data_IF_665697231491
#
_entry.id   IF_665697231491
#
_cell.length_a   1.000
_cell.length_b   1.000
_cell.length_c   1.000
_cell.angle_alpha   90.00
_cell.angle_beta   90.00
_cell.angle_gamma   90.00
#
_symmetry.space_group_name_H-M   'P 1'
#
loop_
_entity.id
_entity.type
_entity.pdbx_description
1 polymer ?
#
# COMPACT_ATOMS: atom_id res chain seq x y z
N UNK A 1 -2.45 -5.36 6.51
CA UNK A 1 -3.99 -4.88 5.95
C UNK A 1 -3.87 -5.11 4.38
N UNK A 2 -3.62 -5.59 3.43
CA UNK A 2 -3.69 -6.25 2.30
C UNK A 2 -3.27 -7.93 2.61
N UNK A 3 -2.56 -7.98 2.99
CA UNK A 3 -1.76 -9.10 3.79
C UNK A 3 -3.05 -10.32 4.41
N UNK A 4 -3.54 -9.39 5.50
CA UNK A 4 -4.89 -10.31 6.65
C UNK A 4 -5.71 -10.45 5.17
N UNK A 5 -6.38 -9.73 4.44
CA UNK A 5 -7.53 -10.48 3.53
C UNK A 5 -6.85 -11.28 2.41
N UNK A 6 -5.77 -11.31 2.45
CA UNK A 6 -4.90 -12.36 1.19
C UNK A 6 -5.04 -13.33 2.09
N UNK A 7 -5.03 -13.91 3.14
CA UNK A 7 -5.10 -15.14 4.02
C UNK A 7 -6.39 -15.40 4.28
N UNK A 8 -6.47 -14.56 4.64
CA UNK A 8 -8.38 -14.69 4.72
C UNK A 8 -8.89 -15.22 3.75
N UNK A 9 -8.83 -14.87 2.39
CA UNK A 9 -9.71 -15.31 1.06
C UNK A 9 -8.79 -16.93 0.85
N UNK A 10 -7.19 -16.71 1.05
CA UNK A 10 -7.01 -18.24 0.81
C UNK A 10 -7.53 -19.18 1.60
N UNK A 11 -7.57 -19.21 3.02
CA UNK A 11 -8.37 -19.87 3.79
C UNK A 11 -10.19 -20.32 3.02
N UNK A 12 -10.52 -19.16 2.76
CA UNK A 12 -11.70 -19.22 2.58
C UNK A 12 -12.16 -20.07 1.51
N UNK A 13 -10.95 -19.62 0.50
CA UNK A 13 -10.79 -20.01 -0.95
C UNK A 13 -10.67 -21.23 -1.48
N UNK A 14 -9.61 -21.46 -1.09
CA UNK A 14 -8.37 -22.90 -1.32
C UNK A 14 -8.32 -23.53 -0.34
N UNK A 15 -9.00 -24.17 0.21
CA UNK A 15 -9.25 -25.30 1.10
C UNK A 15 -8.21 -25.71 1.32
N UNK A 16 -7.22 -26.85 -0.05
CA UNK A 16 -6.30 -27.27 -0.22
C UNK A 16 -5.08 -27.05 -0.01
N UNK A 17 -5.30 -25.76 0.84
CA UNK A 17 -3.35 -25.30 0.99
C UNK A 17 -3.35 -25.71 2.21
N UNK A 18 -2.17 -26.22 2.19
CA UNK A 18 -1.41 -27.23 3.02
C UNK A 18 -0.54 -27.09 4.30
N UNK A 19 0.05 -25.35 3.90
CA UNK A 19 0.66 -24.21 5.20
C UNK A 19 0.54 -23.10 4.16
N UNK A 20 0.62 -21.77 5.29
CA UNK A 20 1.37 -20.29 4.99
C UNK A 20 1.81 -19.90 6.26
N UNK A 21 3.52 -19.86 5.37
CA UNK A 21 4.25 -19.23 5.95
C UNK A 21 4.08 -18.29 6.35
N UNK A 22 4.23 -17.54 7.67
CA UNK A 22 4.06 -16.09 7.81
C UNK A 22 5.52 -15.52 8.24
N UNK A 23 6.19 -14.80 7.58
CA UNK A 23 7.49 -14.12 7.94
C UNK A 23 7.00 -12.77 8.38
N UNK A 24 7.36 -13.10 10.12
CA UNK A 24 7.04 -11.93 11.00
C UNK A 24 7.97 -11.28 11.91
N UNK A 25 8.23 -10.16 11.81
CA UNK A 25 9.64 -9.29 12.36
C UNK A 25 9.14 -9.33 14.11
N UNK A 26 9.68 -10.28 14.87
CA UNK A 26 9.60 -10.02 16.45
C UNK A 26 11.32 -10.80 16.63
N UNK A 27 11.51 -10.67 17.97
CA UNK A 27 12.08 -10.43 18.87
C UNK A 27 12.90 -12.56 18.91
N UNK A 28 11.05 -12.94 19.06
CA UNK A 28 11.26 -14.46 18.78
C UNK A 28 10.41 -14.74 18.84
N UNK A 29 9.74 -16.68 18.72
CA UNK A 29 8.55 -17.54 18.43
C UNK A 29 7.14 -16.47 19.08
N UNK A 30 7.48 -16.55 20.64
CA UNK A 30 6.27 -16.20 21.02
C UNK A 30 5.69 -14.79 20.44
N UNK A 31 6.45 -14.05 20.34
CA UNK A 31 6.45 -12.53 20.29
C UNK A 31 5.75 -12.58 18.60
N UNK A 32 6.33 -13.40 17.83
CA UNK A 32 5.48 -13.58 16.34
C UNK A 32 4.11 -14.34 16.08
N UNK A 33 3.99 -15.47 17.05
CA UNK A 33 2.32 -16.09 17.70
C UNK A 33 1.86 -15.08 18.10
N UNK A 34 1.85 -14.02 19.36
CA UNK A 34 1.12 -13.21 20.04
C UNK A 34 0.84 -12.20 18.92
N UNK A 35 1.73 -11.49 17.80
CA UNK A 35 1.44 -10.74 16.72
C UNK A 35 0.72 -11.20 15.82
N UNK A 36 0.75 -12.48 15.36
CA UNK A 36 -0.24 -13.78 14.19
C UNK A 36 -1.42 -13.57 14.69
N UNK A 37 -1.57 -13.94 16.41
CA UNK A 37 -3.31 -13.61 16.75
C UNK A 37 -3.76 -12.68 16.97
N UNK A 38 -3.18 -11.56 17.66
CA UNK A 38 -4.09 -10.30 18.09
C UNK A 38 -4.40 -9.67 16.12
N UNK A 39 -3.01 -9.56 15.21
CA UNK A 39 -3.29 -8.99 14.11
C UNK A 39 -4.28 -9.91 12.42
N UNK A 40 -4.26 -10.89 12.95
CA UNK A 40 -4.73 -11.72 12.26
C UNK A 40 -5.67 -12.67 12.76
N UNK A 41 -5.70 -13.19 14.01
CA UNK A 41 -6.63 -15.26 14.19
C UNK A 41 -7.87 -14.25 14.66
N UNK A 42 -8.02 -12.82 15.62
CA UNK A 42 -8.43 -12.35 16.30
C UNK A 42 -8.98 -10.89 15.32
N UNK A 43 -8.82 -11.08 14.51
CA UNK A 43 -9.52 -9.52 13.54
C UNK A 43 -11.06 -9.99 13.06
N UNK A 44 -11.62 -9.16 13.04
CA UNK A 44 -12.97 -9.13 12.95
C UNK A 44 -12.99 -9.65 11.12
N UNK A 45 -11.97 -9.17 10.60
CA UNK A 45 -12.21 -9.77 8.89
C UNK A 45 -11.91 -11.31 9.04
N UNK A 46 -12.13 -11.96 9.93
CA UNK A 46 -11.68 -13.49 9.94
C UNK A 46 -13.47 -13.94 10.38
N UNK A 47 -14.33 -13.11 10.89
CA UNK A 47 -15.46 -13.29 11.62
C UNK A 47 -16.15 -14.39 10.36
N UNK A 48 -15.85 -14.55 9.11
CA UNK A 48 -17.26 -15.66 8.14
C UNK A 48 -16.48 -16.67 8.32
N UNK A 49 -15.03 -16.82 8.10
CA UNK A 49 -14.66 -17.78 8.40
C UNK A 49 -14.66 -18.70 10.15
N UNK A 50 -14.79 -18.41 10.94
CA UNK A 50 -15.44 -18.44 12.45
C UNK A 50 -16.34 -19.04 12.26
N UNK A 51 -17.55 -18.42 11.69
CA UNK A 51 -18.93 -18.46 11.02
C UNK A 51 -19.21 -20.31 10.37
N UNK A 52 -18.39 -20.29 9.83
CA UNK A 52 -18.02 -21.77 8.63
C UNK A 52 -17.56 -22.90 9.33
N UNK A 53 -16.36 -22.59 10.26
CA UNK A 53 -15.78 -23.74 11.06
C UNK A 53 -16.30 -23.79 12.14
N UNK A 54 -16.80 -23.03 12.90
CA UNK A 54 -17.52 -22.75 14.35
C UNK A 54 -16.46 -23.71 15.04
N UNK A 55 -16.55 -24.68 15.81
CA UNK A 55 -15.31 -24.70 17.24
C UNK A 55 -13.93 -25.54 16.38
N UNK A 56 -14.06 -25.80 14.85
CA UNK A 56 -13.05 -26.28 14.49
C UNK A 56 -11.98 -24.87 13.88
N UNK A 57 -12.55 -23.42 13.76
CA UNK A 57 -11.82 -22.58 13.54
C UNK A 57 -10.17 -22.83 14.09
N UNK A 58 -9.98 -22.65 15.34
CA UNK A 58 -8.71 -22.88 15.51
C UNK A 58 -8.03 -23.78 15.30
N UNK A 59 -8.28 -24.79 15.57
CA UNK A 59 -7.81 -25.96 14.68
C UNK A 59 -7.03 -25.76 13.32
N UNK A 60 -8.21 -25.11 12.54
CA UNK A 60 -7.90 -24.69 11.00
C UNK A 60 -6.77 -23.67 10.91
N UNK A 61 -7.09 -22.75 11.84
CA UNK A 61 -5.77 -21.59 11.61
C UNK A 61 -4.54 -21.88 12.18
N UNK A 62 -4.66 -22.59 13.30
CA UNK A 62 -3.26 -23.18 14.12
C UNK A 62 -2.71 -24.31 12.90
N UNK A 63 -3.18 -25.17 12.19
CA UNK A 63 -2.89 -26.00 11.44
C UNK A 63 -2.30 -25.45 10.07
N UNK A 64 -2.79 -24.42 9.27
CA UNK A 64 -2.31 -23.62 8.31
C UNK A 64 -1.44 -22.19 8.55
N UNK A 65 -1.44 -21.80 9.48
CA UNK A 65 -0.94 -20.30 9.51
C UNK A 65 0.08 -20.65 10.30
N UNK A 66 1.79 -20.65 9.61
CA UNK A 66 2.58 -20.91 10.72
C UNK A 66 3.83 -19.98 10.76
N UNK A 67 3.88 -19.06 12.05
CA UNK A 67 5.06 -18.08 11.90
C UNK A 67 5.78 -18.41 12.07
N UNK A 68 6.85 -17.60 11.58
CA UNK A 68 8.53 -17.69 10.79
C UNK A 68 9.16 -16.30 11.52
N UNK A 69 9.28 -16.30 12.58
CA UNK A 69 10.17 -15.02 12.86
C UNK A 69 11.26 -14.79 12.01
N UNK A 70 11.59 -13.40 11.43
CA UNK A 70 12.45 -13.04 10.44
C UNK A 70 12.53 -11.54 9.76
N UNK A 71 12.95 -10.76 9.22
CA UNK A 71 13.31 -9.37 8.79
C UNK A 71 13.75 -9.69 7.31
N UNK A 72 13.06 -9.19 6.33
CA UNK A 72 13.10 -8.95 5.03
C UNK A 72 14.08 -8.05 4.58
N UNK A 73 14.12 -6.93 5.58
CA UNK A 73 15.78 -6.52 5.47
C UNK A 73 16.82 -6.99 5.76
N UNK A 74 17.21 -8.24 6.27
CA UNK A 74 18.27 -9.15 6.51
C UNK A 74 18.47 -10.20 5.58
N UNK A 75 19.45 -10.72 5.49
CA UNK A 75 20.28 -11.66 5.00
C UNK A 75 19.33 -13.25 5.03
N UNK A 76 19.14 -14.07 3.92
CA UNK A 76 18.15 -15.18 4.52
C UNK A 76 16.76 -14.76 5.40
N UNK A 77 16.42 -13.35 4.83
CA UNK A 77 15.50 -12.97 5.46
C UNK A 77 15.05 -12.88 6.90
N UNK A 78 16.75 -13.04 7.93
CA UNK A 78 16.40 -13.38 9.21
C UNK A 78 16.02 -14.34 9.72
N UNK A 79 15.38 -15.30 8.89
CA UNK A 79 15.22 -16.74 9.53
C UNK A 79 16.28 -17.68 9.64
N UNK A 80 16.22 -18.52 11.20
CA UNK A 80 17.24 -19.90 11.39
C UNK A 80 17.61 -20.33 10.17
N UNK A 81 18.47 -20.62 9.64
CA UNK A 81 19.20 -21.06 8.49
C UNK A 81 18.44 -22.99 8.08
N UNK A 82 18.25 -23.62 9.11
CA UNK A 82 17.44 -24.85 8.94
C UNK A 82 16.27 -24.54 8.84
N UNK A 83 15.44 -23.59 9.71
CA UNK A 83 14.21 -23.39 8.96
C UNK A 83 14.12 -22.66 7.69
N UNK A 84 14.61 -21.85 6.89
CA UNK A 84 14.55 -21.31 5.85
C UNK A 84 15.05 -22.75 4.53
N UNK A 85 16.04 -23.55 5.03
CA UNK A 85 16.19 -24.66 4.15
C UNK A 85 14.86 -25.36 4.20
N UNK A 86 14.24 -25.52 5.05
CA UNK A 86 13.49 -26.51 5.27
C UNK A 86 11.81 -26.08 4.13
N UNK A 87 11.69 -24.54 4.59
CA UNK A 87 10.70 -23.78 4.16
C UNK A 87 10.73 -23.40 2.37
N UNK A 88 12.21 -23.43 1.82
CA UNK A 88 12.59 -23.30 0.75
C UNK A 88 12.36 -24.84 -0.09
N UNK A 89 12.27 -25.92 1.04
CA UNK A 89 11.93 -27.15 -0.06
C UNK A 89 10.34 -27.51 0.06
N UNK A 90 9.55 -26.45 -0.05
CA UNK A 90 8.28 -27.00 0.33
C UNK A 90 7.25 -25.77 -0.24
N UNK A 91 7.96 -24.18 -0.42
CA UNK A 91 6.91 -23.55 -1.07
C UNK A 91 6.66 -24.01 -2.04
N UNK A 92 5.39 -23.42 -2.61
CA UNK A 92 4.67 -23.72 -4.19
C UNK A 92 5.00 -21.97 -4.78
N UNK A 93 4.43 -21.30 -3.83
CA UNK A 93 4.61 -19.28 -4.07
C UNK A 93 4.93 -18.59 -2.86
N UNK A 94 5.68 -17.33 -3.37
CA UNK A 94 5.83 -16.52 -2.64
C UNK A 94 4.95 -15.30 -2.77
N UNK A 95 4.54 -14.81 -1.98
CA UNK A 95 3.84 -13.41 -1.75
C UNK A 95 4.46 -12.53 -1.08
N UNK A 96 5.04 -11.39 -1.64
CA UNK A 96 5.69 -10.09 -1.15
C UNK A 96 5.15 -8.88 -0.70
N UNK A 97 4.59 -8.67 0.07
CA UNK A 97 3.48 -7.20 0.85
C UNK A 97 4.16 -6.78 1.52
N UNK A 98 5.45 -7.12 2.13
CA UNK A 98 5.82 -6.49 3.07
C UNK A 98 6.70 -4.93 2.13
N UNK A 99 6.38 -4.09 2.84
CA UNK A 99 6.92 -2.64 2.88
C UNK A 99 6.85 -1.83 3.61
N UNK A 100 7.59 -1.02 3.73
CA UNK A 100 8.00 0.58 4.65
C UNK A 100 7.06 1.10 3.83
N UNK A 101 5.70 1.87 3.89
CA UNK A 101 4.95 2.56 3.45
C UNK A 101 4.88 4.10 3.97
N UNK A 102 5.95 4.39 4.55
CA UNK A 102 5.80 5.82 5.19
C UNK A 102 6.75 7.02 4.18
N UNK A 103 5.76 8.14 3.68
CA UNK A 103 5.84 9.24 2.81
C UNK A 103 7.27 9.57 3.77
N UNK A 104 7.64 10.11 4.34
CA UNK A 104 8.28 11.05 5.34
C UNK A 104 9.45 9.35 6.07
N UNK A 105 9.65 8.57 5.97
CA UNK A 105 10.58 7.89 6.35
C UNK A 105 12.48 7.66 6.04
N UNK A 106 13.08 7.41 6.87
CA UNK A 106 14.58 7.42 7.25
C UNK A 106 14.99 7.10 5.78
N UNK A 107 15.92 7.17 4.89
CA UNK A 107 16.54 6.74 3.82
C UNK A 107 16.68 5.24 3.64
N UNK A 108 17.91 5.03 5.13
CA UNK A 108 18.61 3.97 5.17
C UNK A 108 17.23 2.71 5.47
N UNK A 109 16.24 3.39 6.43
CA UNK A 109 15.65 2.40 6.57
C UNK A 109 14.64 1.88 5.14
N UNK A 110 14.03 3.26 4.35
CA UNK A 110 13.40 2.66 3.17
C UNK A 110 13.78 1.75 2.32
N UNK A 111 15.07 2.01 2.00
CA UNK A 111 15.95 1.30 1.24
C UNK A 111 16.24 0.12 1.77
N UNK A 112 16.21 -0.34 2.70
CA UNK A 112 16.62 -1.26 3.34
C UNK A 112 15.29 -2.44 3.10
N UNK A 113 14.16 -1.88 3.76
CA UNK A 113 12.69 -3.00 3.46
C UNK A 113 12.31 -2.83 2.02
N UNK A 114 11.99 -1.78 1.17
CA UNK A 114 11.56 -1.57 -0.16
C UNK A 114 12.62 -2.06 -1.28
N UNK A 115 13.77 -1.92 -1.06
CA UNK A 115 14.88 -1.95 -1.93
C UNK A 115 15.43 -3.52 -1.75
N UNK A 116 16.48 -3.57 -0.68
CA UNK A 116 17.32 -4.63 -0.13
C UNK A 116 16.33 -5.96 0.10
N UNK A 117 15.34 -5.18 0.68
CA UNK A 117 13.99 -7.02 1.20
C UNK A 117 13.86 -7.64 0.05
N UNK A 118 13.51 -6.79 -1.31
CA UNK A 118 13.28 -7.64 -2.65
C UNK A 118 14.62 -8.20 -3.25
N UNK A 119 15.90 -7.67 -3.18
CA UNK A 119 17.19 -8.73 -3.05
C UNK A 119 16.92 -9.67 -2.06
N UNK A 120 16.59 -9.76 -0.94
CA UNK A 120 17.18 -11.08 0.17
C UNK A 120 15.88 -11.76 -0.14
N UNK A 121 14.88 -11.56 -0.83
CA UNK A 121 13.73 -12.54 -0.80
C UNK A 121 13.98 -13.03 -2.50
N UNK A 122 14.48 -12.25 -3.26
CA UNK A 122 15.04 -12.90 -4.51
C UNK A 122 16.13 -13.88 -4.29
N UNK A 123 17.04 -14.17 -3.77
CA UNK A 123 18.50 -14.92 -3.04
C UNK A 123 17.62 -15.66 -2.56
N UNK A 124 16.38 -15.96 -1.57
CA UNK A 124 15.72 -16.66 -0.64
C UNK A 124 14.98 -17.46 -2.38
N UNK A 125 14.59 -16.97 -3.18
CA UNK A 125 13.18 -17.56 -4.42
C UNK A 125 13.92 -18.43 -4.87
N UNK A 126 15.10 -18.12 -5.51
CA UNK A 126 15.85 -19.32 -5.95
C UNK A 126 16.52 -20.40 -5.14
N UNK A 127 16.58 -20.70 -4.22
CA UNK A 127 16.67 -22.10 -3.03
C UNK A 127 15.04 -22.67 -3.34
N UNK A 128 14.37 -21.76 -3.65
CA UNK A 128 13.27 -22.67 -3.42
C UNK A 128 12.85 -23.64 -4.93
N UNK A 129 13.10 -24.91 -4.69
CA UNK A 129 12.63 -25.87 -6.02
C UNK A 129 11.63 -26.15 -6.57
N UNK A 130 10.52 -25.50 -5.87
CA UNK A 130 9.28 -25.92 -5.65
C UNK A 130 8.28 -24.75 -6.40
N UNK A 131 9.22 -23.58 -6.68
CA UNK A 131 8.52 -21.95 -6.62
C UNK A 131 8.17 -22.06 -8.04
N UNK A 132 7.01 -22.28 -8.32
CA UNK A 132 5.89 -21.63 -9.45
C UNK A 132 5.87 -20.11 -9.41
N UNK A 133 5.93 -19.43 -8.16
CA UNK A 133 5.13 -17.84 -8.84
C UNK A 133 6.22 -17.23 -7.63
N UNK A 134 6.80 -16.10 -7.83
CA UNK A 134 6.55 -15.04 -6.80
C UNK A 134 5.52 -13.79 -7.48
N UNK A 135 5.07 -13.26 -6.66
CA UNK A 135 4.37 -12.22 -6.72
C UNK A 135 4.27 -11.35 -5.84
N UNK A 136 4.86 -9.97 -6.32
CA UNK A 136 5.47 -9.15 -5.83
C UNK A 136 3.65 -7.66 -5.44
N UNK A 137 3.75 -7.28 -4.48
CA UNK A 137 2.94 -6.08 -4.33
C UNK A 137 3.79 -4.82 -4.29
N UNK A 138 3.45 -4.13 -5.25
CA UNK A 138 4.23 -2.91 -5.75
C UNK A 138 3.06 -1.53 -5.37
N UNK A 139 3.21 -0.19 -6.28
CA UNK A 139 1.86 0.57 -6.34
C UNK A 139 2.25 1.14 -8.14
N UNK A 140 1.03 1.82 -8.54
CA UNK A 140 0.84 2.36 -9.68
C UNK A 140 1.68 3.70 -9.53
N UNK A 141 1.79 4.25 -8.27
CA UNK A 141 2.40 5.42 -8.47
C UNK A 141 3.70 4.90 -8.24
N UNK A 142 4.34 3.92 -8.93
CA UNK A 142 6.03 3.89 -9.27
C UNK A 142 6.15 4.67 -10.55
N UNK A 143 5.15 4.70 -10.91
CA UNK A 143 5.32 5.95 -12.52
C UNK A 143 5.33 7.34 -12.40
N UNK A 144 5.53 8.03 -11.06
CA UNK A 144 5.93 9.35 -10.23
C UNK A 144 4.51 10.18 -10.92
N UNK A 145 5.35 11.26 -11.74
CA UNK A 145 4.40 12.19 -12.27
C UNK A 145 4.22 12.16 -13.27
N UNK A 146 4.03 10.92 -13.97
CA UNK A 146 3.60 10.73 -15.38
C UNK A 146 2.17 11.64 -16.18
N UNK A 147 2.06 11.76 -17.17
CA UNK A 147 0.54 12.73 -16.90
C UNK A 147 0.09 11.00 -18.31
N UNK A 148 -1.03 11.41 -18.60
CA UNK A 148 -2.14 10.65 -19.56
C UNK A 148 -2.54 9.54 -19.14
N UNK A 149 -1.85 8.46 -19.97
CA UNK A 149 -2.49 6.91 -19.91
C UNK A 149 -1.06 6.00 -19.62
N UNK A 150 -0.78 5.78 -18.79
CA UNK A 150 0.27 5.06 -18.37
C UNK A 150 0.06 3.72 -18.05
N UNK A 151 1.06 3.31 -18.83
CA UNK A 151 1.10 2.00 -19.57
C UNK A 151 1.73 0.97 -18.65
N UNK A 152 1.23 -0.31 -18.68
CA UNK A 152 1.89 -1.14 -17.64
C UNK A 152 3.79 -2.47 -17.73
N UNK A 153 4.79 -1.13 -18.31
CA UNK A 153 5.62 -1.57 -18.17
C UNK A 153 6.67 -1.56 -17.47
N UNK A 154 7.45 -2.46 -17.32
CA UNK A 154 8.55 -2.52 -16.19
C UNK A 154 9.60 -2.12 -16.17
N UNK A 155 10.44 -1.32 -15.10
CA UNK A 155 11.56 -0.27 -15.34
C UNK A 155 12.73 -1.68 -15.37
N UNK A 156 13.88 -0.95 -16.14
CA UNK A 156 14.81 -1.57 -16.32
C UNK A 156 15.78 -0.42 -14.92
N UNK A 157 17.13 -1.44 -14.95
CA UNK A 157 17.99 -1.26 -13.72
C UNK A 157 18.88 0.15 -14.53
N UNK A 158 18.98 1.36 -13.84
CA UNK A 158 19.41 2.67 -14.42
C UNK A 158 18.29 3.35 -14.90
N UNK A 159 17.51 3.30 -14.56
CA UNK A 159 16.29 4.65 -15.36
C UNK A 159 16.23 5.01 -14.19
N UNK A 160 15.30 6.03 -14.82
CA UNK A 160 14.58 7.53 -14.02
C UNK A 160 13.86 8.15 -14.73
N UNK A 161 12.91 8.89 -13.82
CA UNK A 161 11.43 9.58 -14.26
C UNK A 161 12.51 10.85 -14.38
N UNK A 162 13.64 11.33 -13.92
CA UNK A 162 14.06 12.61 -14.31
C UNK A 162 13.98 13.30 -15.67
N UNK A 163 14.26 11.98 -16.68
CA UNK A 163 14.21 12.23 -18.38
C UNK A 163 13.28 13.02 -18.46
N UNK A 164 11.77 12.27 -18.20
CA UNK A 164 10.20 12.51 -18.58
C UNK A 164 9.92 13.96 -17.92
N UNK A 165 10.08 14.11 -17.00
CA UNK A 165 9.87 15.48 -16.42
C UNK A 165 10.87 16.71 -17.09
N UNK A 166 12.05 16.76 -18.13
CA UNK A 166 12.31 17.73 -18.75
C UNK A 166 11.29 18.19 -19.85
N UNK A 167 10.62 19.50 -19.79
CA UNK A 167 10.17 19.45 -20.97
C UNK A 167 10.56 20.66 -21.75
N UNK A 168 11.87 20.99 -21.69
CA UNK A 168 12.79 21.39 -22.52
C UNK A 168 13.35 20.96 -23.89
N UNK A 169 13.11 21.24 -25.26
CA UNK A 169 13.81 20.45 -26.21
C UNK A 169 15.61 20.11 -26.46
N UNK A 170 16.06 21.07 -25.03
CA UNK A 170 17.36 20.79 -25.30
C UNK A 170 17.89 20.43 -23.44
N UNK A 171 18.15 18.98 -22.86
CA UNK A 171 18.50 18.64 -21.69
C UNK A 171 20.27 19.54 -21.65
N UNK A 172 20.33 20.40 -20.49
CA UNK A 172 21.81 21.03 -20.75
C UNK A 172 22.98 20.03 -20.05
N UNK A 173 22.58 18.97 -19.38
CA UNK A 173 23.17 17.82 -19.32
C UNK A 173 22.27 16.22 -19.32
N UNK A 174 23.33 15.45 -19.56
CA UNK A 174 22.86 13.94 -19.34
C UNK A 174 21.62 13.88 -18.20
N UNK A 175 20.62 13.14 -18.10
CA UNK A 175 19.80 12.86 -17.21
C UNK A 175 20.45 11.87 -15.93
N UNK A 176 20.31 11.78 -14.80
CA UNK A 176 21.02 10.88 -13.63
C UNK A 176 20.55 9.29 -14.23
N UNK A 177 21.94 8.51 -13.90
CA UNK A 177 21.58 7.34 -13.94
C UNK A 177 21.57 6.93 -12.64
N UNK A 178 20.36 5.98 -12.42
CA UNK A 178 20.33 5.33 -11.09
C UNK A 178 21.20 4.27 -10.62
N UNK A 179 21.99 4.25 -10.53
CA UNK A 179 22.87 3.01 -9.30
C UNK A 179 22.47 2.89 -8.34
N UNK A 180 21.65 1.87 -7.97
CA UNK A 180 21.00 1.41 -6.36
C UNK A 180 21.99 0.91 -5.21
N UNK A 181 23.25 0.72 -5.96
CA UNK A 181 24.41 0.31 -5.36
C UNK A 181 25.25 0.97 -4.47
N UNK A 182 25.38 2.33 -5.07
CA UNK A 182 25.76 4.03 -5.04
C UNK A 182 24.41 4.43 -4.00
N UNK A 183 23.71 4.44 -4.30
CA UNK A 183 22.24 5.14 -3.54
C UNK A 183 22.48 4.13 -1.71
N UNK A 184 22.30 3.14 -1.59
CA UNK A 184 22.48 2.23 -0.53
C UNK A 184 23.73 3.04 -0.01
N UNK A 185 25.01 3.01 -0.42
CA UNK A 185 26.97 2.84 0.11
C UNK A 185 26.42 4.30 0.64
N UNK A 186 25.67 5.45 0.06
CA UNK A 186 25.36 6.72 0.42
C UNK A 186 24.15 6.94 1.27
N UNK A 187 23.43 5.96 1.28
CA UNK A 187 22.89 5.99 2.75
C UNK A 187 23.15 5.87 4.05
N UNK A 188 24.38 4.70 3.92
CA UNK A 188 24.93 3.91 5.23
C UNK A 188 25.89 4.91 5.20
N UNK A 189 27.08 5.84 4.61
CA UNK A 189 28.03 6.64 5.33
C UNK A 189 27.39 7.70 5.17
N UNK A 190 26.62 8.07 4.94
CA UNK A 190 25.56 9.27 5.51
C UNK A 190 25.11 8.97 6.78
N UNK A 191 24.65 7.96 7.08
CA UNK A 191 23.98 7.82 8.45
C UNK A 191 25.32 8.01 9.30
N UNK A 192 26.42 7.06 8.90
CA UNK A 192 27.49 6.87 9.88
C UNK A 192 28.14 8.29 10.11
N UNK A 193 28.14 9.22 9.41
CA UNK A 193 28.86 10.76 9.65
C UNK A 193 27.84 11.58 10.31
N UNK A 194 26.78 11.01 10.86
CA UNK A 194 26.14 11.81 11.30
C UNK A 194 26.36 11.50 13.52
N UNK A 195 26.33 12.92 14.31
CA UNK A 195 27.14 12.67 15.26
C UNK A 195 26.36 11.82 16.64
N UNK A 196 24.32 12.26 16.28
CA UNK A 196 23.54 11.80 17.39
C UNK A 196 22.65 11.18 16.22
N UNK A 197 21.93 10.62 17.28
CA UNK A 197 20.39 9.89 16.82
C UNK A 197 19.10 10.51 15.80
N UNK A 198 18.98 11.29 17.17
CA UNK A 198 17.59 12.56 16.81
C UNK A 198 18.05 13.15 15.77
N UNK A 199 19.13 14.00 15.61
CA UNK A 199 19.52 14.66 14.36
C UNK A 199 19.88 13.80 13.06
N UNK A 200 20.29 12.34 13.31
CA UNK A 200 20.14 11.22 12.00
C UNK A 200 18.57 11.36 11.65
N UNK A 201 17.74 11.36 12.47
CA UNK A 201 16.34 10.70 12.02
C UNK A 201 15.73 11.93 10.65
N UNK A 202 16.08 13.05 11.02
CA UNK A 202 15.37 14.28 10.49
C UNK A 202 16.27 14.43 8.76
N UNK A 203 17.85 13.98 8.89
CA UNK A 203 18.62 14.51 8.00
C UNK A 203 18.56 13.56 7.05
N UNK A 204 18.18 12.11 7.51
CA UNK A 204 17.86 10.95 6.52
C UNK A 204 16.68 10.90 6.03
N UNK A 205 15.73 11.82 6.77
CA UNK A 205 14.42 11.50 5.94
C UNK A 205 14.50 13.09 4.80
N UNK A 206 15.29 14.01 4.92
CA UNK A 206 15.63 14.95 4.18
C UNK A 206 16.49 14.63 2.80
N UNK A 207 17.02 13.53 3.47
CA UNK A 207 18.31 13.11 1.96
C UNK A 207 17.43 12.11 1.15
N UNK A 208 16.23 11.24 2.07
CA UNK A 208 15.53 10.45 0.94
C UNK A 208 14.64 11.52 0.28
N UNK A 209 14.05 12.82 0.89
CA UNK A 209 13.64 13.55 -0.05
C UNK A 209 13.85 13.98 -1.56
N UNK A 210 15.91 14.71 -1.09
CA UNK A 210 16.38 14.47 -1.93
C UNK A 210 16.54 14.05 -3.27
N UNK A 211 16.42 12.71 -2.79
CA UNK A 211 17.21 11.93 -3.50
C UNK A 211 15.74 11.15 -4.59
N UNK A 212 14.75 11.14 -3.81
CA UNK A 212 13.18 10.90 -4.56
C UNK A 212 13.57 11.89 -6.03
N UNK A 213 13.40 13.24 -5.28
CA UNK A 213 13.15 14.42 -6.01
C UNK A 213 14.38 14.18 -7.30
N UNK A 214 15.46 13.85 -7.29
CA UNK A 214 16.82 14.24 -7.83
C UNK A 214 16.46 13.01 -8.91
N UNK A 215 15.91 12.12 -8.94
CA UNK A 215 15.96 10.50 -10.08
C UNK A 215 14.56 10.45 -10.45
N UNK A 216 13.45 11.84 -10.51
CA UNK A 216 12.08 12.10 -10.77
C UNK A 216 10.88 11.16 -9.76
N UNK A 217 11.05 10.85 -8.84
CA UNK A 217 10.16 10.33 -7.62
C UNK A 217 9.28 11.42 -6.30
N UNK A 218 8.09 11.48 -6.38
CA UNK A 218 7.66 12.41 -5.63
C UNK A 218 7.81 12.48 -3.83
N UNK A 219 8.31 10.69 -3.93
CA UNK A 219 8.71 10.93 -2.24
C UNK A 219 9.36 9.17 -2.20
N UNK A 220 10.00 9.21 -1.31
CA UNK A 220 10.92 7.76 -0.68
C UNK A 220 9.98 6.55 -1.05
N UNK A 221 8.74 6.73 -0.56
CA UNK A 221 8.31 4.99 -0.53
C UNK A 221 7.93 4.66 -2.15
N UNK A 222 7.54 5.49 -3.30
CA UNK A 222 7.35 5.67 -3.70
C UNK A 222 8.68 4.94 -4.95
N UNK A 223 9.64 5.79 -4.20
CA UNK A 223 11.55 5.61 -5.55
C UNK A 223 11.71 4.33 -5.17
N UNK A 224 11.62 4.11 -3.19
CA UNK A 224 12.22 2.75 -3.38
C UNK A 224 11.68 1.71 -3.88
N UNK A 225 10.11 1.66 -4.17
CA UNK A 225 9.49 0.29 -4.43
C UNK A 225 10.25 0.28 -5.67
N UNK A 226 10.02 1.35 -6.44
CA UNK A 226 10.53 1.39 -7.80
C UNK A 226 11.42 0.68 -8.43
N UNK A 227 12.89 0.62 -7.28
CA UNK A 227 13.97 0.58 -6.80
C UNK A 227 13.87 -1.25 -6.88
N UNK A 228 12.76 -1.53 -6.13
CA UNK A 228 12.80 -3.01 -5.69
C UNK A 228 11.66 -3.71 -6.68
N UNK A 229 10.96 -3.14 -7.55
CA UNK A 229 10.77 -4.05 -8.94
C UNK A 229 12.11 -4.09 -10.09
N UNK A 230 13.25 -3.00 -9.64
CA UNK A 230 13.90 -3.21 -10.77
C UNK A 230 15.37 -4.37 -10.03
N UNK A 231 15.47 -4.47 -9.03
CA UNK A 231 16.29 -5.75 -8.36
C UNK A 231 15.48 -6.99 -9.02
N UNK A 232 13.89 -6.98 -8.81
CA UNK A 232 13.39 -8.30 -9.09
C UNK A 232 13.49 -8.34 -10.52
N UNK A 233 13.08 -7.93 -11.36
CA UNK A 233 13.50 -7.86 -12.66
C UNK A 233 14.84 -8.47 -13.31
N UNK A 234 16.21 -7.95 -12.75
CA UNK A 234 17.12 -7.90 -12.77
C UNK A 234 17.52 -9.32 -12.34
N UNK A 235 17.31 -9.74 -11.35
CA UNK A 235 17.46 -11.31 -10.12
C UNK A 235 16.88 -12.30 -10.81
N UNK A 236 15.63 -11.73 -11.25
CA UNK A 236 14.36 -13.18 -11.28
C UNK A 236 14.69 -14.34 -11.79
N UNK A 237 15.81 -14.18 -13.43
CA UNK A 237 16.42 -15.15 -13.89
C UNK A 237 14.94 -16.12 -15.09
N UNK A 238 15.12 -17.04 -14.18
CA UNK A 238 14.10 -18.16 -14.50
C UNK A 238 12.44 -18.47 -13.96
N UNK A 239 13.00 -17.53 -12.57
CA UNK A 239 11.82 -17.46 -12.09
C UNK A 239 10.51 -16.71 -12.21
N UNK A 240 9.32 -17.32 -12.42
CA UNK A 240 7.96 -16.57 -13.04
C UNK A 240 7.63 -15.36 -11.72
N UNK A 241 7.62 -14.14 -12.54
CA UNK A 241 7.35 -13.19 -11.74
C UNK A 241 6.35 -12.52 -11.83
N UNK A 242 4.94 -12.22 -10.93
CA UNK A 242 3.78 -10.93 -10.74
C UNK A 242 4.12 -10.06 -10.12
N UNK A 243 4.26 -8.70 -10.68
CA UNK A 243 3.90 -7.33 -10.11
C UNK A 243 2.63 -7.00 -10.27
N UNK A 244 1.95 -6.93 -8.75
CA UNK A 244 0.85 -6.25 -8.53
C UNK A 244 1.40 -4.23 -8.48
N UNK A 245 0.38 -3.72 -8.82
CA UNK A 245 0.48 -2.51 -9.08
C UNK A 245 -0.51 -1.91 -8.83
N UNK A 246 -1.24 -2.03 -7.41
CA UNK A 246 -2.76 -1.57 -7.12
C UNK A 246 -2.47 0.13 -6.88
N UNK A 247 -3.45 1.20 -7.29
CA UNK A 247 -3.59 2.21 -6.31
C UNK A 247 -4.11 2.67 -5.14
N UNK A 248 -4.56 3.67 -4.70
CA UNK A 248 -4.96 3.60 -3.43
C UNK A 248 -5.99 2.70 -3.15
N UNK A 249 -6.00 2.12 -1.54
CA UNK A 249 -6.53 1.17 -1.66
C UNK A 249 -7.29 1.10 -0.21
N UNK A 250 -8.68 1.00 -0.43
CA UNK A 250 -9.69 1.17 0.73
C UNK A 250 -10.19 0.34 1.06
N UNK A 251 -11.43 0.51 2.01
CA UNK A 251 -12.09 -0.93 2.98
C UNK A 251 -12.91 -1.64 1.36
N UNK A 252 -12.99 -2.50 2.31
CA UNK A 252 -13.70 -3.82 1.78
C UNK A 252 -15.30 -3.55 0.52
N UNK A 253 -15.45 -3.49 -0.43
CA UNK A 253 -16.88 -3.37 -1.21
C UNK A 253 -17.82 -4.77 -1.03
N UNK A 254 -17.15 -6.05 -0.30
CA UNK A 254 -18.46 -7.00 -0.58
C UNK A 254 -17.67 -8.49 0.37
N UNK A 255 -16.63 -8.44 0.28
CA UNK A 255 -15.97 -9.66 0.63
C UNK A 255 -14.40 -9.04 1.90
N UNK A 256 -14.73 -10.19 2.81
CA UNK A 256 -15.65 -11.08 3.48
C UNK A 256 -16.84 -10.48 3.87
N UNK A 257 -16.97 -9.21 4.07
CA UNK A 257 -18.42 -8.75 4.34
C UNK A 257 -17.53 -6.65 4.07
N UNK A 258 -18.67 -6.45 4.01
CA UNK A 258 -18.27 -4.46 3.46
C UNK A 258 -17.99 -4.29 4.42
N UNK A 259 -17.13 -2.99 3.76
CA UNK A 259 -16.63 -1.99 4.64
C UNK A 259 -15.52 -2.11 5.87
N UNK A 260 -14.73 -3.50 5.75
CA UNK A 260 -14.12 -3.58 6.32
C UNK A 260 -12.13 -2.60 5.74
N UNK A 261 -11.75 -2.17 6.95
CA UNK A 261 -10.77 -1.66 6.82
C UNK A 261 -9.67 -1.61 8.32
N UNK A 262 -8.17 -1.92 8.42
CA UNK A 262 -7.42 -2.12 9.38
C UNK A 262 -7.15 -0.62 9.84
N UNK A 263 -7.73 -0.06 10.87
CA UNK A 263 -7.33 1.22 11.77
C UNK A 263 -7.53 2.04 10.14
N UNK A 264 -6.91 3.47 10.70
CA UNK A 264 -7.53 4.63 10.24
C UNK A 264 -6.09 5.05 8.92
N UNK A 265 -6.58 4.88 7.72
CA UNK A 265 -5.07 5.02 6.84
C UNK A 265 -5.40 5.33 5.90
N UNK A 266 -4.73 5.44 4.94
CA UNK A 266 -5.05 5.99 3.21
C UNK A 266 -6.03 7.33 3.15
N UNK A 267 -6.89 7.41 2.49
CA UNK A 267 -7.48 8.72 2.85
C UNK A 267 -8.32 8.69 4.03
N UNK A 268 -8.67 8.22 4.70
CA UNK A 268 -9.75 8.13 5.93
C UNK A 268 -9.18 9.44 6.73
N UNK A 269 -7.89 9.55 7.21
CA UNK A 269 -7.23 11.06 7.49
C UNK A 269 -8.06 12.02 6.78
N UNK A 270 -8.49 12.55 5.53
CA UNK A 270 -8.89 13.81 4.89
C UNK A 270 -10.31 13.34 5.17
N UNK A 271 -10.81 12.15 4.93
CA UNK A 271 -12.83 12.12 4.90
C UNK A 271 -13.11 12.58 6.04
N UNK A 272 -12.78 12.08 6.99
CA UNK A 272 -13.07 12.13 8.73
C UNK A 272 -12.26 13.35 9.39
N UNK A 273 -11.01 13.71 8.50
CA UNK A 273 -10.77 15.43 8.93
C UNK A 273 -11.88 16.55 8.58
N UNK A 274 -12.46 15.75 7.26
CA UNK A 274 -13.71 16.98 7.29
C UNK A 274 -14.96 16.68 7.75
N UNK A 275 -14.72 15.58 8.23
CA UNK A 275 -16.20 15.17 9.18
C UNK A 275 -16.45 15.56 10.28
N UNK A 276 -14.97 16.12 10.39
CA UNK A 276 -14.81 16.95 11.87
C UNK A 276 -14.90 18.15 11.87
N UNK A 277 -15.05 18.75 10.71
CA UNK A 277 -14.75 20.13 10.75
C UNK A 277 -13.36 20.51 11.00
N UNK A 278 -12.39 19.89 10.80
CA UNK A 278 -11.02 20.03 11.01
C UNK A 278 -10.14 19.93 9.56
N UNK A 279 -10.09 19.72 8.55
CA UNK A 279 -10.21 20.13 7.34
C UNK A 279 -10.87 20.71 6.49
N UNK A 280 -10.54 22.47 5.91
CA UNK A 280 -11.73 23.12 4.93
C UNK A 280 -10.93 23.29 4.37
N UNK A 281 -9.73 22.94 4.14
CA UNK A 281 -9.28 22.87 2.84
C UNK A 281 -7.56 22.32 2.17
N UNK A 282 -7.72 22.03 1.36
CA UNK A 282 -6.02 21.05 1.17
C UNK A 282 -5.45 21.51 -0.16
N UNK A 283 -4.07 20.52 -0.42
CA UNK A 283 -3.79 20.52 -1.90
C UNK A 283 -4.21 19.38 -2.16
N UNK A 284 -4.96 19.86 -3.76
CA UNK A 284 -5.28 19.07 -4.44
C UNK A 284 -6.01 19.32 -5.88
N UNK A 285 -6.16 18.96 -7.43
CA UNK A 285 -7.05 19.26 -8.34
C UNK A 285 -8.15 18.66 -8.06
N UNK A 286 -9.08 19.61 -8.61
CA UNK A 286 -10.79 18.92 -7.94
C UNK A 286 -10.97 18.36 -9.39
N UNK A 287 -10.38 18.63 -10.45
CA UNK A 287 -10.46 17.32 -11.57
C UNK A 287 -9.35 16.50 -12.42
N UNK A 288 -8.42 16.47 -11.04
CA UNK A 288 -7.90 15.11 -11.23
C UNK A 288 -9.04 13.97 -10.85
N UNK A 289 -8.82 12.34 -11.25
CA UNK A 289 -9.26 11.58 -11.17
C UNK A 289 -8.27 10.91 -10.21
N UNK A 290 -9.69 10.53 -8.99
CA UNK A 290 -8.71 10.00 -7.68
C UNK A 290 -9.19 8.52 -7.92
N UNK A 291 -7.65 7.73 -8.54
CA UNK A 291 -7.78 6.36 -8.55
C UNK A 291 -7.74 5.41 -7.18
N UNK A 292 -8.53 5.00 -6.94
CA UNK A 292 -9.08 4.62 -5.44
C UNK A 292 -9.95 2.90 -5.72
N UNK A 293 -9.43 1.75 -5.50
CA UNK A 293 -9.83 0.47 -5.41
C UNK A 293 -10.02 -0.15 -4.00
N UNK A 294 -11.09 -0.84 -3.66
CA UNK A 294 -11.30 -1.94 -2.35
C UNK A 294 -10.71 -2.76 -2.50
N UNK A 295 -10.11 -3.12 -1.19
CA UNK A 295 -9.22 -4.60 -1.21
C UNK A 295 -9.29 -6.08 -1.65
N UNK A 296 -10.74 -6.22 -1.90
CA UNK A 296 -11.45 -7.12 -1.56
C UNK A 296 -10.88 -7.29 -3.47
N UNK A 297 -11.47 -7.01 -4.39
CA UNK A 297 -10.97 -6.20 -5.32
C UNK A 297 -9.66 -7.13 -5.75
N UNK A 298 -8.59 -6.15 -5.20
CA UNK A 298 -7.33 -6.69 -5.42
C UNK A 298 -6.81 -7.95 -4.99
N UNK A 299 -7.24 -8.31 -3.88
CA UNK A 299 -7.30 -9.70 -3.55
C UNK A 299 -7.40 -10.77 -4.04
N UNK A 300 -9.07 -10.28 -4.88
CA UNK A 300 -9.42 -11.06 -6.11
C UNK A 300 -8.64 -11.66 -7.78
N UNK A 301 -8.08 -10.15 -7.60
CA UNK A 301 -7.01 -9.62 -8.72
C UNK A 301 -5.44 -10.46 -8.69
N UNK A 302 -5.06 -10.34 -7.45
CA UNK A 302 -4.07 -11.59 -6.71
C UNK A 302 -4.14 -12.80 -7.08
N UNK A 303 -5.39 -13.49 -6.59
CA UNK A 303 -5.65 -14.67 -6.57
C UNK A 303 -5.72 -15.26 -8.09
N UNK A 304 -6.62 -14.27 -8.83
CA UNK A 304 -6.62 -15.02 -10.32
C UNK A 304 -4.59 -14.71 -11.17
N UNK A 305 -4.27 -13.64 -11.04
CA UNK A 305 -3.03 -13.36 -11.43
C UNK A 305 -2.22 -14.62 -11.04
N UNK A 306 -2.16 -14.92 -9.78
CA UNK A 306 -1.30 -16.10 -9.41
C UNK A 306 -1.60 -17.52 -9.92
N UNK A 307 -2.95 -17.97 -10.01
CA UNK A 307 -3.37 -19.11 -10.57
C UNK A 307 -3.01 -19.01 -12.21
N UNK A 308 -3.09 -17.98 -13.29
CA UNK A 308 -2.50 -17.82 -14.34
C UNK A 308 -1.42 -17.89 -14.48
N UNK A 309 -0.55 -17.10 -13.81
CA UNK A 309 0.51 -17.50 -13.93
C UNK A 309 1.88 -18.35 -13.11
N UNK A 310 0.97 -18.72 -12.05
CA UNK A 310 1.73 -20.01 -11.13
C UNK A 310 1.83 -21.72 -12.60
N UNK A 311 1.16 -21.35 -13.68
CA UNK A 311 1.03 -22.74 -14.22
C UNK A 311 1.56 -22.09 -15.33
N UNK A 312 2.43 -20.99 -15.92
CA UNK A 312 2.83 -20.27 -16.90
C UNK A 312 3.94 -21.46 -17.36
N UNK A 313 3.68 -21.84 -18.86
CA UNK A 313 5.18 -22.97 -19.51
C UNK A 313 6.43 -21.89 -19.55
N UNK A 314 6.33 -20.61 -19.83
CA UNK A 314 7.29 -19.85 -19.78
C UNK A 314 7.57 -19.00 -18.73
N UNK A 315 8.44 -18.92 -18.39
CA UNK A 315 9.13 -17.93 -17.03
C UNK A 315 8.82 -16.52 -17.65
N UNK A 316 8.21 -15.58 -16.63
CA UNK A 316 7.82 -14.48 -17.69
C UNK A 316 7.53 -13.08 -16.31
N UNK A 317 7.97 -12.23 -16.68
CA UNK A 317 7.37 -10.76 -15.96
C UNK A 317 6.17 -10.35 -16.10
N UNK A 318 5.29 -10.58 -15.45
CA UNK A 318 3.64 -9.54 -15.48
C UNK A 318 3.41 -8.32 -14.95
N UNK A 319 3.32 -7.38 -14.90
CA UNK A 319 2.69 -6.15 -14.37
C UNK A 319 0.81 -6.58 -14.31
N UNK A 320 0.17 -6.21 -13.32
CA UNK A 320 -1.09 -5.65 -13.42
C UNK A 320 -1.50 -4.73 -12.34
N UNK A 321 -2.14 -3.54 -13.39
CA UNK A 321 -1.83 -1.89 -12.77
C UNK A 321 -3.62 -2.59 -12.32
N UNK A 322 -4.11 -2.64 -11.02
CA UNK A 322 -5.13 -2.27 -10.19
C UNK A 322 -5.38 -1.04 -9.78
N UNK A 323 -6.18 0.04 -10.93
CA UNK A 323 -6.77 1.27 -11.13
C UNK A 323 -8.30 1.55 -11.85
N UNK A 324 -8.95 2.20 -11.17
CA UNK A 324 -10.10 2.34 -11.50
C UNK A 324 -10.17 3.59 -12.42
N UNK A 325 -9.40 4.73 -12.47
CA UNK A 325 -8.98 6.11 -13.12
C UNK A 325 -9.31 5.65 -15.00
N UNK A 326 -9.34 4.60 -15.64
CA UNK A 326 -9.14 4.48 -17.17
C UNK A 326 -10.88 3.93 -17.29
N UNK A 327 -11.42 2.92 -16.51
CA UNK A 327 -12.44 2.61 -16.54
C UNK A 327 -14.01 3.12 -16.20
N UNK A 328 -13.63 3.60 -14.57
CA UNK A 328 -14.65 4.20 -13.66
C UNK A 328 -14.04 5.16 -12.75
N UNK A 329 -13.87 5.86 -13.69
CA UNK A 329 -13.24 7.52 -13.25
C UNK A 329 -13.81 8.00 -11.72
N UNK A 330 -13.46 8.40 -10.41
CA UNK A 330 -14.35 9.60 -9.87
C UNK A 330 -12.97 10.66 -9.78
N UNK A 331 -13.74 12.08 -10.21
CA UNK A 331 -12.92 13.08 -9.83
C UNK A 331 -12.86 13.58 -8.57
N UNK A 332 -11.95 13.80 -8.01
CA UNK A 332 -11.64 14.67 -6.71
C UNK A 332 -12.79 15.60 -5.85
N UNK A 333 -13.01 16.14 -6.53
CA UNK A 333 -14.01 17.01 -6.11
C UNK A 333 -15.88 16.34 -5.60
N UNK A 334 -16.04 15.58 -6.17
CA UNK A 334 -16.62 14.39 -6.35
C UNK A 334 -17.07 14.17 -5.42
N UNK A 335 -15.97 13.00 -5.42
CA UNK A 335 -15.51 12.46 -3.85
C UNK A 335 -15.83 12.85 -2.73
N UNK A 336 -14.90 14.52 -2.71
CA UNK A 336 -15.11 15.00 -1.27
C UNK A 336 -16.36 15.95 -1.28
N UNK A 337 -17.34 15.44 -2.48
CA UNK A 337 -19.14 16.46 -1.98
C UNK A 337 -19.90 14.79 -1.64
N UNK A 338 -19.43 13.63 -1.68
CA UNK A 338 -19.86 12.35 -1.53
C UNK A 338 -19.54 12.27 0.08
N UNK A 339 -18.48 12.65 0.44
CA UNK A 339 -18.50 12.55 1.40
C UNK A 339 -19.23 13.82 2.66
N UNK A 340 -18.88 15.25 1.71
CA UNK A 340 -19.53 16.15 2.90
C UNK A 340 -21.14 15.78 2.74
N UNK A 341 -21.82 15.25 1.46
CA UNK A 341 -23.18 15.47 2.16
C UNK A 341 -23.22 13.96 3.33
N UNK A 342 -22.44 12.69 3.12
CA UNK A 342 -22.70 12.09 4.14
C UNK A 342 -22.71 12.69 5.26
N UNK A 343 -21.86 13.52 5.81
CA UNK A 343 -21.49 14.06 7.21
C UNK A 343 -22.34 15.10 7.51
N UNK A 344 -22.61 15.81 6.48
CA UNK A 344 -23.73 16.68 6.74
C UNK A 344 -25.16 16.22 6.91
N UNK A 345 -25.50 14.80 6.25
CA UNK A 345 -26.93 13.98 6.76
C UNK A 345 -26.70 13.13 8.21
N UNK A 346 -25.47 12.64 8.21
CA UNK A 346 -24.32 11.82 9.64
C UNK A 346 -24.08 12.57 10.45
N UNK A 347 -24.03 13.63 10.79
CA UNK A 347 -22.85 14.27 11.51
C UNK A 347 -21.78 13.31 12.72
N UNK A 348 -20.95 13.96 12.82
CA UNK A 348 -19.90 12.83 14.05
C UNK A 348 -20.36 13.73 15.09
N UNK A 349 -19.66 13.24 16.16
CA UNK A 349 -19.95 13.49 17.77
C UNK A 349 -18.73 13.92 17.85
N UNK A 350 -18.33 15.28 18.88
CA UNK A 350 -17.28 15.83 19.53
C UNK A 350 -16.94 14.84 20.93
N UNK A 351 -15.86 15.28 21.63
CA UNK A 351 -15.62 14.72 22.78
C UNK A 351 -16.23 14.71 23.95
N UNK A 352 -17.71 15.89 23.69
CA UNK A 352 -18.53 16.58 24.68
C UNK A 352 -19.28 15.25 24.11
N UNK A 353 -19.70 14.54 22.95
CA UNK A 353 -20.96 14.18 22.90
C UNK A 353 -21.71 14.89 22.02
N UNK A 354 -21.55 15.73 21.77
CA UNK A 354 -21.97 16.75 20.76
C UNK A 354 -22.35 16.96 19.27
N UNK A 355 -23.00 16.86 18.34
CA UNK A 355 -23.25 16.78 17.11
C UNK A 355 -22.12 17.53 16.73
N UNK A 356 -21.19 17.56 15.84
CA UNK A 356 -20.20 18.11 14.94
C UNK A 356 -20.96 18.94 13.95
N UNK A 357 -21.76 20.14 13.97
CA UNK A 357 -22.46 21.08 13.06
C UNK A 357 -21.41 21.95 12.47
N UNK A 358 -21.87 22.10 10.72
CA UNK A 358 -20.99 23.12 10.12
C UNK A 358 -19.80 23.19 9.88
N UNK A 359 -19.94 21.59 8.80
CA UNK A 359 -18.81 21.44 8.01
C UNK A 359 -18.58 22.05 7.17
N UNK A 360 -17.39 22.55 6.16
CA UNK A 360 -17.47 22.99 4.91
C UNK A 360 -17.37 22.29 3.93
N UNK A 361 -17.61 22.29 2.68
CA UNK A 361 -17.10 22.12 1.46
C UNK A 361 -15.16 22.09 1.24
N UNK A 362 -14.68 21.08 1.19
CA UNK A 362 -12.57 21.61 0.73
C UNK A 362 -12.88 22.68 -0.39
N UNK A 363 -12.09 23.53 0.24
CA UNK A 363 -11.37 24.48 -0.56
C UNK A 363 -9.89 23.44 -1.10
N UNK A 364 -9.50 23.62 -2.55
CA UNK A 364 -8.48 23.05 -3.06
C UNK A 364 -7.31 24.42 -3.63
N UNK A 365 -6.20 24.07 -2.93
CA UNK A 365 -5.08 24.36 -3.65
C UNK A 365 -4.39 23.63 -4.60
N UNK A 366 -3.88 24.03 -5.94
CA UNK A 366 -3.14 23.67 -6.94
C UNK A 366 -1.69 23.13 -6.61
N UNK A 367 -1.09 24.21 -5.62
CA UNK A 367 0.14 23.85 -5.25
C UNK A 367 0.19 23.61 -3.49
N UNK A 368 1.39 22.77 -3.29
CA UNK A 368 1.63 22.98 -1.80
C UNK A 368 2.12 24.22 -1.48
N UNK A 369 2.96 25.22 -2.27
CA UNK A 369 3.73 26.43 -1.74
C UNK A 369 2.20 27.20 -1.73
N UNK A 370 1.52 27.63 -2.82
CA UNK A 370 -0.15 28.21 -2.46
C UNK A 370 -0.57 27.64 -0.85
N UNK A 371 -0.84 26.44 -0.75
CA UNK A 371 -1.29 26.11 0.43
C UNK A 371 -0.69 26.48 1.71
N UNK A 372 0.73 26.28 1.54
CA UNK A 372 1.69 26.29 2.82
C UNK A 372 1.31 28.48 2.98
N UNK A 373 1.24 29.13 2.01
CA UNK A 373 1.35 30.35 1.96
C UNK A 373 -0.06 30.85 2.97
N UNK A 374 -0.92 30.53 1.91
CA UNK A 374 -2.24 30.54 2.57
C UNK A 374 -2.72 30.29 4.23
N UNK A 375 -2.19 28.72 4.59
CA UNK A 375 -2.10 28.21 6.00
C UNK A 375 -1.41 29.25 6.97
N UNK A 376 -0.35 29.92 6.67
CA UNK A 376 0.50 30.85 7.61
C UNK A 376 0.14 32.24 6.98
N UNK A 377 -0.78 32.79 6.69
CA UNK A 377 -1.02 33.81 6.60
C UNK A 377 -2.68 33.79 7.14
N UNK A 378 -3.47 32.53 7.14
CA UNK A 378 -4.97 32.57 7.60
C UNK A 378 -4.79 32.26 9.38
N UNK A 379 -3.82 31.03 9.76
CA UNK A 379 -4.10 30.91 10.71
C UNK A 379 -2.90 31.15 11.60
N UNK A 380 -3.12 31.51 12.60
CA UNK A 380 -2.04 31.74 14.44
C UNK A 380 -1.42 30.22 14.94
N UNK A 381 -2.46 29.92 14.21
CA UNK A 381 -2.40 27.54 15.73
C UNK A 381 -0.93 27.17 14.96
N UNK A 382 0.51 27.43 15.09
CA UNK A 382 1.45 27.01 14.56
C UNK A 382 1.56 25.26 14.47
N UNK A 383 0.64 24.32 15.72
CA UNK A 383 0.88 23.34 15.87
C UNK A 383 -0.37 22.67 14.58
N UNK A 384 -1.30 23.24 14.01
CA UNK A 384 -2.43 23.02 13.11
C UNK A 384 -1.34 23.17 11.79
N UNK A 385 -0.87 24.36 11.67
CA UNK A 385 -0.12 24.84 10.58
C UNK A 385 0.73 23.39 9.63
N UNK A 386 1.32 22.97 10.86
CA UNK A 386 2.95 21.98 11.00
C UNK A 386 1.84 21.10 10.69
N UNK A 387 0.72 20.37 11.17
CA UNK A 387 0.34 19.28 11.21
C UNK A 387 -0.35 19.40 9.32
N UNK A 388 -1.19 20.25 8.96
CA UNK A 388 -1.78 20.59 7.83
C UNK A 388 -1.00 20.64 6.39
N UNK A 389 -0.23 21.32 6.94
CA UNK A 389 1.30 21.41 5.82
C UNK A 389 1.90 19.83 5.70
N UNK A 390 2.32 19.14 7.07
CA UNK A 390 2.52 17.63 6.32
C UNK A 390 1.56 16.74 5.92
N UNK A 391 0.72 16.94 6.07
CA UNK A 391 -0.72 16.14 5.26
C UNK A 391 -0.87 16.42 3.95
N UNK A 392 -1.10 17.94 3.96
CA UNK A 392 -0.59 18.06 2.55
C UNK A 392 0.34 18.07 1.65
N UNK A 393 2.02 17.72 2.26
CA UNK A 393 2.95 17.36 1.84
C UNK A 393 2.95 16.09 1.29
N UNK A 394 1.98 15.20 2.35
CA UNK A 394 1.80 13.68 2.15
C UNK A 394 1.17 13.23 1.42
N UNK A 395 0.41 14.04 1.04
CA UNK A 395 -0.88 13.14 -0.22
C UNK A 395 -0.81 14.34 -1.09
N UNK A 396 -0.20 15.42 -1.37
CA UNK A 396 -0.28 16.43 -2.39
C UNK A 396 -0.23 15.53 -3.63
N UNK A 397 1.24 14.43 -3.99
CA UNK A 397 1.33 14.36 -5.14
C UNK A 397 0.52 13.30 -5.77
N UNK A 398 -0.21 12.38 -4.72
CA UNK A 398 -1.30 11.48 -4.99
C UNK A 398 -2.76 12.37 -5.58
N UNK A 399 -2.63 13.52 -4.81
CA UNK A 399 -4.40 14.71 -5.11
C UNK A 399 -4.31 15.34 -6.27
N UNK A 400 -2.77 15.72 -6.87
CA UNK A 400 -2.13 16.51 -7.63
C UNK A 400 -1.75 15.60 -9.15
N UNK A 401 -2.42 14.62 -8.50
CA UNK A 401 -1.96 13.28 -9.91
C UNK A 401 -2.34 13.43 -11.49
N UNK A 402 -1.85 13.27 -11.97
CA UNK A 402 -2.43 13.43 -13.56
C UNK A 402 -2.30 12.78 -14.54
N UNK A 403 -2.09 11.77 -13.95
CA UNK A 403 -1.84 9.91 -15.19
C UNK A 403 -3.18 9.31 -14.88
N UNK A 404 -3.42 8.48 -15.68
CA UNK A 404 -4.33 7.22 -15.58
C UNK A 404 -3.85 6.17 -15.88
N UNK A 405 -4.31 5.17 -14.94
CA UNK A 405 -3.21 3.46 -15.10
C UNK A 405 -3.77 2.92 -15.94
N UNK A 406 -3.48 2.37 -17.01
CA UNK A 406 -3.98 1.51 -17.84
C UNK A 406 -3.94 0.05 -17.24
N UNK A 407 -4.86 -0.78 -17.00
CA UNK A 407 -5.47 -1.61 -16.80
C UNK A 407 -5.53 -2.93 -17.70
N UNK A 408 -5.09 -2.73 -19.19
CA UNK A 408 -5.66 -3.84 -20.14
C UNK A 408 -4.99 -4.98 -19.60
N UNK A 409 -3.28 -5.65 -19.19
CA UNK A 409 -3.68 -7.07 -18.28
C UNK A 409 -4.73 -7.32 -17.61
N UNK A 410 -5.46 -6.51 -16.47
CA UNK A 410 -5.97 -7.13 -15.96
C UNK A 410 -7.11 -7.63 -16.60
N UNK A 411 -7.82 -6.24 -17.72
CA UNK A 411 -8.93 -6.55 -18.58
C UNK A 411 -8.70 -8.14 -18.97
N UNK A 412 -7.65 -7.75 -19.64
CA UNK A 412 -7.45 -9.32 -20.46
C UNK A 412 -7.29 -10.90 -19.65
N UNK A 413 -6.78 -10.32 -17.79
CA UNK A 413 -7.04 -11.66 -17.03
C UNK A 413 -8.40 -12.06 -16.96
N UNK A 414 -9.37 -11.31 -17.30
CA UNK A 414 -10.50 -11.20 -16.33
C UNK A 414 -11.59 -11.99 -18.10
N UNK A 415 -11.25 -11.47 -19.05
CA UNK A 415 -12.19 -11.88 -20.13
C UNK A 415 -11.51 -13.36 -20.22
N UNK A 416 -10.18 -13.77 -19.95
CA UNK A 416 -9.50 -15.54 -19.98
C UNK A 416 -9.69 -16.14 -18.90
N UNK A 417 -10.72 -15.36 -18.13
CA UNK A 417 -11.28 -16.26 -16.66
C UNK A 417 -12.99 -16.93 -17.31
N UNK A 418 -13.20 -18.20 -16.78
CA UNK A 418 -14.72 -18.65 -16.91
C UNK A 418 -15.47 -18.42 -16.23
N UNK A 419 -16.88 -18.22 -16.37
CA UNK A 419 -18.17 -17.69 -15.69
C UNK A 419 -18.08 -17.93 -13.79
N UNK A 420 -17.49 -19.41 -13.26
CA UNK A 420 -17.40 -19.55 -12.55
C UNK A 420 -16.33 -19.62 -11.44
N UNK A 421 -15.21 -18.67 -12.42
CA UNK A 421 -13.96 -17.94 -11.70
C UNK A 421 -14.37 -16.57 -11.79
N UNK A 422 -15.16 -16.01 -12.36
CA UNK A 422 -15.77 -14.73 -12.15
C UNK A 422 -16.23 -14.91 -10.93
N UNK A 423 -17.25 -15.35 -10.73
CA UNK A 423 -18.05 -15.30 -10.03
C UNK A 423 -17.38 -15.72 -8.23
N UNK A 424 -16.26 -15.95 -8.39
CA UNK A 424 -16.00 -16.85 -6.99
C UNK A 424 -14.61 -15.13 -6.63
N UNK A 425 -14.32 -14.95 -7.84
CA UNK A 425 -12.97 -13.64 -7.41
C UNK A 425 -13.22 -12.60 -8.77
N UNK A 426 -14.22 -12.35 -8.55
CA UNK A 426 -14.76 -10.99 -9.05
C UNK A 426 -13.91 -9.73 -8.82
N UNK A 427 -13.60 -8.56 -9.83
CA UNK A 427 -12.55 -7.45 -9.58
C UNK A 427 -12.98 -6.79 -10.66
N UNK A 428 -14.05 -6.93 -11.48
CA UNK A 428 -14.60 -5.63 -12.16
C UNK A 428 -15.14 -4.56 -11.36
N UNK A 429 -14.09 -3.31 -11.11
CA UNK A 429 -14.27 -2.08 -10.60
C UNK A 429 -15.20 -0.66 -11.22
N UNK A 430 -15.21 -1.54 -12.91
CA UNK A 430 -16.95 -0.53 -13.36
C UNK A 430 -18.19 -0.98 -12.95
N UNK A 431 -18.21 -2.22 -12.08
CA UNK A 431 -19.61 -2.36 -11.22
C UNK A 431 -19.47 -1.36 -9.89
N UNK A 432 -18.47 -0.48 -9.59
CA UNK A 432 -18.60 0.15 -8.22
C UNK A 432 -19.32 1.61 -8.67
N UNK A 433 -20.62 1.37 -7.62
CA UNK A 433 -21.29 2.56 -7.37
C UNK A 433 -20.39 3.30 -6.29
N UNK A 434 -19.89 4.51 -7.00
CA UNK A 434 -19.05 5.12 -5.85
C UNK A 434 -19.59 5.81 -4.83
N UNK A 435 -21.13 6.43 -5.16
CA UNK A 435 -21.66 7.53 -4.08
C UNK A 435 -22.23 6.14 -3.09
N UNK A 436 -22.71 4.89 -3.58
CA UNK A 436 -23.17 4.24 -2.82
C UNK A 436 -21.88 3.61 -2.08
N UNK A 437 -20.69 3.61 -2.49
CA UNK A 437 -19.46 2.89 -1.58
C UNK A 437 -19.14 3.53 -0.69
N UNK A 438 -18.73 4.48 -1.48
CA UNK A 438 -18.30 5.73 -0.17
C UNK A 438 -19.15 5.75 0.66
N UNK A 439 -20.13 6.30 0.69
CA UNK A 439 -21.56 6.82 1.71
C UNK A 439 -22.06 5.90 2.74
N UNK A 440 -22.00 4.97 2.39
CA UNK A 440 -22.69 3.15 2.97
C UNK A 440 -21.95 2.35 2.83
N UNK A 441 -20.79 2.03 2.70
CA UNK A 441 -19.87 1.01 3.00
C UNK A 441 -18.85 1.72 3.70
N UNK A 442 -17.97 1.97 2.71
CA UNK A 442 -16.57 2.64 3.29
C UNK A 442 -16.55 3.46 4.64
N UNK A 443 -17.72 5.04 4.45
CA UNK A 443 -17.38 5.90 5.82
C UNK A 443 -18.42 4.82 6.85
N UNK A 444 -19.37 4.18 6.78
CA UNK A 444 -19.86 3.53 8.07
C UNK A 444 -18.60 2.63 8.28
N UNK A 445 -18.65 1.79 7.39
CA UNK A 445 -17.18 0.49 8.17
C UNK A 445 -16.25 1.18 8.69
N UNK A 446 -15.24 2.17 8.12
CA UNK A 446 -14.17 2.74 8.66
C UNK A 446 -14.76 3.29 10.00
N UNK A 447 -15.62 3.99 10.10
CA UNK A 447 -16.19 3.75 11.24
C UNK A 447 -16.35 3.01 12.47
N UNK A 448 -17.44 1.86 11.81
CA UNK A 448 -16.91 0.76 12.80
C UNK A 448 -15.83 0.09 13.02
N UNK A 449 -15.05 0.09 12.23
CA UNK A 449 -13.82 -0.94 12.98
C UNK A 449 -12.57 -0.36 12.90
N UNK A 450 -11.89 0.88 12.21
CA UNK A 450 -11.41 2.10 12.19
C UNK A 450 -10.80 2.38 13.20
N UNK A 451 -12.25 3.24 13.61
CA UNK A 451 -12.42 4.70 14.72
C UNK A 451 -12.19 3.85 16.31
N UNK A 452 -13.15 2.60 16.87
CA UNK A 452 -13.25 2.16 17.49
C UNK A 452 -11.78 1.45 18.27
N UNK A 453 -11.17 0.83 17.18
CA UNK A 453 -9.39 0.45 17.27
C UNK A 453 -8.62 1.58 17.28
N UNK A 454 -8.44 2.78 16.65
CA UNK A 454 -7.56 4.31 17.04
C UNK A 454 -8.05 4.39 18.83
N UNK A 455 -9.27 4.42 18.98
CA UNK A 455 -9.51 4.79 20.21
C UNK A 455 -9.34 3.94 21.48
N UNK A 456 -9.38 2.81 21.75
CA UNK A 456 -8.71 1.59 22.14
C UNK A 456 -7.48 1.71 22.14
N UNK A 457 -6.28 1.74 21.42
CA UNK A 457 -5.16 2.04 21.11
C UNK A 457 -4.48 3.55 21.76
N UNK A 458 -5.04 4.86 21.93
CA UNK A 458 -4.58 5.52 22.14
C UNK A 458 -5.30 5.60 24.13
N UNK A 459 -6.09 4.94 24.51
CA UNK A 459 -6.55 4.34 25.77
C UNK A 459 -5.34 3.26 26.43
N UNK A 460 -5.06 2.51 25.89
CA UNK A 460 -3.87 1.42 25.90
C UNK A 460 -2.39 2.50 26.42
N UNK A 461 -2.33 3.32 25.64
CA UNK A 461 -0.98 4.01 24.92
C UNK A 461 -1.23 4.95 26.65
N UNK A 462 -1.68 5.87 26.97
CA UNK A 462 -1.86 6.46 27.98
C UNK A 462 -2.39 5.82 29.43
N UNK A 463 -2.64 4.51 29.65
CA UNK A 463 -2.35 3.68 30.43
C UNK A 463 -1.29 2.84 30.92
N UNK A 464 0.08 3.06 29.93
CA UNK A 464 1.13 2.71 30.14
C UNK A 464 2.87 4.37 30.30
N UNK A 465 1.27 5.19 30.48
CA UNK A 465 2.29 6.41 31.26
C UNK A 465 1.74 6.16 33.03
#
# INVERSE_FOLDING_TARGET
FIFAVIVEKILRSVPNVRKIYLLIKAKDEETAMERLRNEIIESKLFMVLRQIHGQYYDDLVRSKLIPVVGDIGQPSLGMDASLATMIAQEVDVIINSAADTNFDQRYDISLNINTKGPFHLMGFAKNCKKLCLLLHISTAYVNGNRQGIVLEKPFKMGQTLAKEMVTSKTPTMPPPVLDINAEMKLASDFLKSLPNDNEANQKMIQLASERARKFGWPNVYVFTKAMGEMIIDSMRGDIPVVIIRPSIIEGTVKEPFPGWIQGYRMLDPLIFGQGKGQLRETVGDPKSVLDIIPVDLLVNVIMAAMAKNGRASKPQLKIYQMASGVVNPIELQDFFEICYKHFASNPLMDSQGDKIIGISRLKFFSSIESYSSYMLLTYANDNMIKRNTRIAKAFGPFLLYKGLFDNGNIMKLMDEMSVEEMNNFDFDVRRIDWEHYISHIHIPGARRHAFKESLRIAQKANAKL
#
